data_IF_644346450654
#
_entry.id   IF_644346450654
#
_cell.length_a   1.000
_cell.length_b   1.000
_cell.length_c   1.000
_cell.angle_alpha   90.00
_cell.angle_beta   90.00
_cell.angle_gamma   90.00
#
_symmetry.space_group_name_H-M   'P 1'
#
loop_
_entity.id
_entity.type
_entity.pdbx_description
1 polymer ?
#
# COMPACT_ATOMS: atom_id res chain seq x y z
N UNK A 1 -16.07 -3.23 10.04
CA UNK A 1 -15.80 -2.43 9.06
C UNK A 1 -14.14 -2.96 8.23
N UNK A 2 -13.16 -3.93 8.47
CA UNK A 2 -12.35 -4.16 8.20
C UNK A 2 -12.07 -4.64 6.70
N UNK A 3 -13.44 -5.99 6.49
CA UNK A 3 -13.52 -6.22 5.40
C UNK A 3 -13.96 -5.36 3.83
N UNK A 4 -14.75 -4.32 3.92
CA UNK A 4 -15.29 -2.98 3.50
C UNK A 4 -13.89 -2.45 3.31
N UNK A 5 -13.13 -2.06 3.94
CA UNK A 5 -11.85 -1.20 3.98
C UNK A 5 -11.08 -1.72 2.71
N UNK A 6 -10.97 -3.28 3.11
CA UNK A 6 -10.39 -4.20 2.01
C UNK A 6 -10.72 -4.36 0.33
N UNK A 7 -11.87 -4.33 0.60
CA UNK A 7 -12.76 -4.66 -0.97
C UNK A 7 -12.95 -3.19 -1.37
N UNK A 8 -13.07 -1.95 -0.56
CA UNK A 8 -12.66 -0.72 -1.41
C UNK A 8 -11.61 -0.38 -1.99
N UNK A 9 -10.16 -0.81 -0.94
CA UNK A 9 -8.68 -0.94 -1.14
C UNK A 9 -8.68 -1.54 -2.89
N UNK A 10 -8.97 -2.77 -3.19
CA UNK A 10 -9.28 -3.72 -3.92
C UNK A 10 -9.43 -3.20 -5.41
N UNK A 11 -10.94 -2.44 -5.14
CA UNK A 11 -11.26 -1.87 -6.11
C UNK A 11 -10.98 -0.41 -6.88
N UNK A 12 -10.84 -0.05 -5.80
CA UNK A 12 -9.40 1.19 -6.11
C UNK A 12 -8.77 1.11 -6.34
N UNK A 13 -7.75 0.16 -6.24
CA UNK A 13 -6.46 -0.60 -7.16
C UNK A 13 -6.43 -1.00 -8.03
N UNK A 14 -7.65 -1.74 -8.89
CA UNK A 14 -7.98 -2.00 -10.11
C UNK A 14 -8.08 -1.08 -10.80
N UNK A 15 -9.13 -0.07 -10.27
CA UNK A 15 -9.24 1.64 -11.35
C UNK A 15 -7.85 1.97 -11.61
N UNK A 16 -7.16 2.00 -10.35
CA UNK A 16 -5.38 2.75 -10.19
C UNK A 16 -4.98 2.13 -11.50
N UNK A 17 -4.75 1.32 -11.24
CA UNK A 17 -4.17 0.06 -12.72
C UNK A 17 -4.56 0.52 -14.13
N UNK A 18 -6.05 0.86 -14.39
CA UNK A 18 -6.38 1.37 -15.15
C UNK A 18 -5.75 2.78 -15.72
N UNK A 19 -6.54 3.29 -14.85
CA UNK A 19 -5.73 4.89 -14.63
C UNK A 19 -4.56 4.73 -15.11
N UNK A 20 -3.31 4.24 -14.78
CA UNK A 20 -2.07 3.77 -15.14
C UNK A 20 -2.00 3.56 -16.61
N UNK A 21 -2.66 2.59 -16.93
CA UNK A 21 -2.50 2.22 -18.42
C UNK A 21 -2.94 3.03 -19.49
N UNK A 22 -4.35 4.25 -19.04
CA UNK A 22 -4.27 5.42 -19.71
C UNK A 22 -3.65 6.18 -19.94
N UNK A 23 -2.16 6.60 -18.43
CA UNK A 23 -1.38 7.26 -18.62
C UNK A 23 -0.50 6.95 -19.33
N UNK A 24 -0.11 5.55 -19.31
CA UNK A 24 1.00 4.98 -20.60
C UNK A 24 0.88 5.24 -21.60
N UNK A 25 -0.70 4.73 -22.12
CA UNK A 25 -0.80 5.08 -23.50
C UNK A 25 -1.22 6.59 -23.82
N UNK A 26 -1.65 7.27 -23.03
CA UNK A 26 -1.25 8.73 -23.37
C UNK A 26 0.30 9.36 -23.63
N UNK A 27 0.92 8.68 -22.45
CA UNK A 27 2.78 9.09 -22.15
C UNK A 27 3.33 8.35 -23.76
N UNK A 28 2.86 7.22 -24.16
CA UNK A 28 3.24 6.11 -24.99
C UNK A 28 3.04 6.75 -26.88
N UNK A 29 1.84 7.18 -26.82
CA UNK A 29 0.92 8.16 -27.55
C UNK A 29 2.25 9.36 -27.96
N UNK A 30 2.18 10.26 -26.70
CA UNK A 30 2.46 11.17 -26.87
C UNK A 30 4.21 10.83 -27.30
N UNK A 31 5.01 10.11 -26.35
CA UNK A 31 6.38 9.89 -26.80
C UNK A 31 6.21 9.60 -28.32
N UNK A 32 5.70 9.10 -29.39
CA UNK A 32 5.35 8.76 -30.64
C UNK A 32 5.46 10.03 -31.33
N UNK A 33 4.86 10.88 -30.98
CA UNK A 33 4.72 12.51 -31.45
C UNK A 33 5.96 13.44 -31.18
N UNK A 34 6.85 12.85 -30.44
CA UNK A 34 7.87 13.47 -29.37
C UNK A 34 7.28 14.65 -29.07
N UNK A 35 6.37 14.69 -28.07
CA UNK A 35 6.08 15.70 -27.55
C UNK A 35 6.99 15.84 -25.94
N UNK A 36 7.31 17.08 -25.58
CA UNK A 36 8.36 17.57 -24.64
C UNK A 36 7.74 16.79 -23.34
N UNK A 37 8.09 15.96 -22.17
CA UNK A 37 7.86 15.62 -20.93
C UNK A 37 6.68 14.39 -21.30
N UNK A 38 7.13 13.86 -22.20
CA UNK A 38 6.25 12.33 -22.39
C UNK A 38 7.41 10.83 -21.93
N UNK A 39 8.53 10.99 -21.88
CA UNK A 39 9.22 10.35 -20.94
C UNK A 39 8.62 10.27 -19.13
N UNK A 40 8.77 11.35 -18.86
CA UNK A 40 7.91 11.39 -17.16
C UNK A 40 6.44 10.59 -17.42
N UNK A 41 5.73 10.55 -18.62
CA UNK A 41 4.47 10.21 -18.31
C UNK A 41 4.50 8.76 -18.13
N UNK A 42 5.65 8.46 -18.90
CA UNK A 42 5.74 6.83 -18.94
C UNK A 42 5.97 6.52 -18.20
N UNK A 43 6.81 6.88 -17.27
CA UNK A 43 7.62 6.87 -15.83
C UNK A 43 6.34 6.65 -14.81
N UNK A 44 5.42 8.00 -14.75
CA UNK A 44 4.59 8.03 -13.58
C UNK A 44 3.60 6.75 -14.14
N UNK A 45 3.13 6.54 -15.78
CA UNK A 45 2.65 5.25 -15.72
C UNK A 45 2.94 3.73 -15.17
N UNK A 46 4.02 3.41 -15.12
CA UNK A 46 4.90 2.65 -15.12
C UNK A 46 4.89 2.44 -13.17
N UNK A 47 4.86 3.77 -12.06
CA UNK A 47 5.14 4.02 -11.25
C UNK A 47 3.39 3.46 -10.60
N UNK A 48 2.51 3.94 -11.49
CA UNK A 48 1.30 3.92 -11.01
C UNK A 48 1.06 2.53 -11.54
N UNK A 49 1.52 1.47 -12.27
CA UNK A 49 0.44 0.00 -12.34
C UNK A 49 1.47 -0.75 -11.18
N UNK A 50 2.55 -0.27 -10.97
CA UNK A 50 3.30 -1.17 -10.01
C UNK A 50 2.44 -0.75 -8.13
N UNK A 51 2.15 0.31 -8.01
CA UNK A 51 1.55 0.75 -6.78
C UNK A 51 0.16 0.79 -6.98
N UNK A 52 -0.69 0.07 -7.81
CA UNK A 52 -2.01 0.07 -7.83
C UNK A 52 -1.86 -1.17 -7.78
N UNK A 53 -1.19 -2.40 -8.48
CA UNK A 53 -1.10 -4.05 -8.10
C UNK A 53 -0.75 -4.31 -6.52
N UNK A 54 0.53 -3.38 -5.42
CA UNK A 54 0.63 -3.19 -4.59
C UNK A 54 -0.47 -3.61 -3.77
N UNK A 55 -1.59 -1.88 -3.88
CA UNK A 55 -2.32 -1.59 -3.09
C UNK A 55 -3.74 -3.16 -3.50
N UNK A 56 -3.94 -3.56 -4.45
CA UNK A 56 -4.51 -5.00 -4.69
C UNK A 56 -4.03 -5.67 -3.79
N UNK A 57 -2.91 -6.18 -4.01
CA UNK A 57 -2.52 -7.43 -2.90
C UNK A 57 -2.69 -6.87 -1.67
N UNK A 58 -2.30 -6.19 -1.18
CA UNK A 58 -2.50 -5.73 0.50
C UNK A 58 -3.98 -6.07 1.01
N UNK A 59 -4.79 -5.07 -0.17
CA UNK A 59 -6.08 -5.03 -0.03
C UNK A 59 -6.46 -6.64 0.22
N UNK A 60 -6.15 -7.69 -0.40
CA UNK A 60 -6.66 -8.81 -0.90
C UNK A 60 -6.14 -9.22 1.15
N UNK A 61 -4.67 -8.98 1.23
CA UNK A 61 -3.89 -9.40 2.15
C UNK A 61 -4.68 -9.16 3.41
N UNK A 62 -5.43 -7.78 3.69
CA UNK A 62 -6.30 -7.02 4.65
C UNK A 62 -7.42 -8.28 4.87
N UNK A 63 -8.08 -8.37 3.80
CA UNK A 63 -9.33 -9.78 4.10
C UNK A 63 -8.59 -10.53 4.56
N UNK A 64 -7.56 -11.40 4.59
CA UNK A 64 -7.63 -12.62 5.50
C UNK A 64 -6.66 -12.10 6.48
N UNK A 65 -6.12 -11.01 6.72
CA UNK A 65 -5.19 -11.02 8.13
C UNK A 65 -5.93 -10.70 9.54
N UNK A 66 -5.51 -11.27 10.55
CA UNK A 66 -5.95 -10.76 11.68
C UNK A 66 -5.50 -9.28 12.11
N UNK A 67 -3.56 -8.75 11.61
CA UNK A 67 -2.98 -7.86 12.20
C UNK A 67 -3.41 -6.30 11.66
N UNK A 68 -2.60 -5.81 12.14
CA UNK A 68 -2.67 -4.20 11.45
C UNK A 68 -2.06 -3.55 10.57
N UNK A 69 -1.22 -4.41 10.64
CA UNK A 69 0.27 -4.44 9.71
C UNK A 69 -0.09 -4.40 8.30
N UNK A 70 -0.99 -5.25 7.73
CA UNK A 70 -0.96 -5.02 5.84
C UNK A 70 -1.98 -3.83 5.83
N UNK A 71 -2.81 -3.29 6.92
CA UNK A 71 -3.68 -2.35 6.74
C UNK A 71 -2.79 -0.86 6.81
N UNK A 72 -1.71 -1.17 7.86
CA UNK A 72 -0.67 0.00 7.38
C UNK A 72 0.54 0.40 6.13
N UNK A 73 0.90 -0.56 5.69
CA UNK A 73 1.07 -0.69 4.57
C UNK A 73 0.58 -0.50 3.51
N UNK A 74 -0.57 -1.16 3.20
CA UNK A 74 -1.83 -0.25 2.12
C UNK A 74 -1.88 1.51 2.40
N UNK A 75 -1.91 1.59 3.94
CA UNK A 75 -1.73 3.36 3.63
C UNK A 75 -0.55 3.78 3.26
N UNK A 76 0.54 3.58 3.90
CA UNK A 76 1.91 3.68 3.19
C UNK A 76 2.10 3.75 1.67
N UNK A 77 1.68 2.42 0.86
CA UNK A 77 1.83 2.29 -0.18
C UNK A 77 0.71 3.18 -1.01
N UNK A 78 -0.41 3.76 -0.49
CA UNK A 78 -1.34 4.34 -0.87
C UNK A 78 -0.51 5.70 -1.15
N UNK A 79 -0.47 6.64 -0.10
CA UNK A 79 0.73 7.64 0.34
C UNK A 79 1.92 7.68 -1.28
N UNK A 80 2.72 6.40 -1.35
CA UNK A 80 3.93 6.72 -2.35
C UNK A 80 3.63 6.26 -3.19
N UNK A 81 1.61 5.72 -3.92
CA UNK A 81 1.22 5.54 -5.25
C UNK A 81 1.05 6.78 -5.86
N UNK A 82 0.21 7.76 -4.70
CA UNK A 82 -0.55 9.15 -5.04
C UNK A 82 0.72 9.80 -5.64
N UNK A 83 1.85 9.76 -5.40
CA UNK A 83 3.19 10.48 -5.57
C UNK A 83 3.86 10.16 -7.07
N UNK A 84 3.75 9.08 -6.47
CA UNK A 84 4.57 8.00 -7.94
C UNK A 84 3.72 7.80 -9.37
N UNK A 85 2.44 7.61 -9.13
CA UNK A 85 1.73 7.27 -10.24
C UNK A 85 1.03 7.99 -11.02
N UNK A 86 1.27 9.75 -10.78
CA UNK A 86 0.69 10.51 -11.46
C UNK A 86 -0.72 11.27 -10.97
N UNK A 87 -1.21 12.14 -11.60
CA UNK A 87 -2.45 12.56 -11.40
C UNK A 87 -3.76 11.72 -11.26
N UNK A 88 -4.28 11.09 -12.72
CA UNK A 88 -4.91 10.20 -12.75
C UNK A 88 -5.05 9.11 -11.93
N UNK A 89 -4.01 8.30 -11.36
CA UNK A 89 -3.93 7.26 -10.28
C UNK A 89 -3.79 8.04 -9.00
N UNK A 90 -3.63 8.84 -8.64
CA UNK A 90 -3.40 9.84 -6.83
C UNK A 90 -5.00 9.46 -6.82
N UNK A 91 -5.92 9.91 -7.57
CA UNK A 91 -7.42 9.68 -7.03
C UNK A 91 -7.86 8.76 -6.83
N UNK A 92 -7.38 7.46 -7.41
CA UNK A 92 -7.68 5.96 -7.05
C UNK A 92 -6.88 5.81 -5.46
N UNK A 93 -5.51 6.49 -5.76
CA UNK A 93 -5.18 5.86 -4.52
C UNK A 93 -5.41 6.92 -2.75
N UNK A 94 -5.50 7.88 -3.46
CA UNK A 94 -6.94 8.37 -2.27
C UNK A 94 -8.04 7.42 -1.70
N UNK A 95 -9.18 7.13 -2.81
CA UNK A 95 -9.87 5.61 -2.10
C UNK A 95 -9.76 5.09 -2.00
N UNK A 96 -8.14 4.13 -2.17
CA UNK A 96 -7.58 3.18 -1.64
C UNK A 96 -7.12 3.87 -0.44
N UNK A 97 -6.46 4.91 -0.07
CA UNK A 97 -6.14 5.51 1.11
C UNK A 97 -7.17 5.07 2.40
N UNK A 98 -8.62 5.87 2.09
CA UNK A 98 -9.54 5.48 2.77
C UNK A 98 -10.16 4.36 3.27
N UNK A 99 -10.42 3.21 1.85
CA UNK A 99 -10.27 1.87 2.36
C UNK A 99 -8.79 1.56 3.36
N UNK A 100 -8.03 1.68 3.35
CA UNK A 100 -6.72 1.41 3.86
C UNK A 100 -7.20 2.44 5.77
N UNK A 101 -7.54 3.31 5.80
CA UNK A 101 -7.94 3.94 6.77
C UNK A 101 -8.98 2.81 7.92
N UNK A 102 -9.97 3.08 6.65
CA UNK A 102 -11.25 2.39 7.29
C UNK A 102 -10.86 0.38 7.77
N UNK A 103 -9.56 0.20 7.29
CA UNK A 103 -9.14 -1.24 7.29
C UNK A 103 -8.25 -1.33 8.50
N UNK A 104 -7.55 -0.14 9.05
CA UNK A 104 -7.25 -0.04 10.38
C UNK A 104 -8.05 0.10 11.36
N UNK A 105 -9.26 0.89 11.35
CA UNK A 105 -10.44 1.41 12.24
C UNK A 105 -11.46 0.38 12.43
N UNK A 106 -11.57 -0.51 11.79
CA UNK A 106 -11.98 -2.02 11.22
C UNK A 106 -11.50 -3.14 12.44
N UNK A 107 -9.72 -2.63 12.76
CA UNK A 107 -8.90 -3.60 13.15
C UNK A 107 -9.07 -3.07 14.48
N UNK A 108 -9.58 -3.71 15.68
CA UNK A 108 -8.98 -3.36 16.67
C UNK A 108 -7.38 -3.47 17.34
N UNK A 109 -7.37 -2.21 17.86
CA UNK A 109 -5.86 -2.28 18.31
C UNK A 109 -5.37 -3.00 18.95
N UNK A 110 -3.78 -3.71 17.85
CA UNK A 110 -2.73 -3.86 18.60
C UNK A 110 -1.47 -2.86 18.08
N UNK A 111 -1.01 -2.22 19.57
CA UNK A 111 -0.92 -1.02 19.60
C UNK A 111 0.63 -1.50 18.38
N UNK A 112 0.77 -0.02 18.06
CA UNK A 112 1.99 0.27 17.42
C UNK A 112 3.20 -0.33 18.17
N UNK A 113 4.24 -1.21 17.43
CA UNK A 113 5.11 -1.69 18.17
C UNK A 113 6.46 -1.62 16.99
N UNK A 114 7.08 -0.27 16.02
CA UNK A 114 7.91 -0.35 15.92
C UNK A 114 8.79 0.60 16.91
N UNK A 115 9.00 -0.48 17.57
CA UNK A 115 10.51 -0.31 18.23
C UNK A 115 11.49 -1.61 17.37
N UNK A 116 12.58 -0.85 17.57
CA UNK A 116 14.09 -1.72 17.59
C UNK A 116 14.20 -3.08 17.17
N UNK A 117 15.94 -3.25 16.40
CA UNK A 117 15.83 -4.56 16.23
C UNK A 117 15.82 -5.39 17.22
N UNK A 118 15.62 -6.68 17.06
CA UNK A 118 15.56 -7.85 17.87
C UNK A 118 16.97 -7.84 18.25
N UNK A 119 17.61 -7.55 19.66
CA UNK A 119 18.31 -8.24 20.95
C UNK A 119 17.74 -9.27 21.48
N UNK A 120 18.20 -10.25 21.41
CA UNK A 120 17.27 -11.78 21.77
C UNK A 120 17.60 -11.32 23.45
N UNK A 121 16.49 -12.03 23.65
CA UNK A 121 15.70 -11.92 25.50
C UNK A 121 16.81 -12.20 25.78
N UNK A 122 17.12 -11.59 26.97
CA UNK A 122 18.19 -12.26 28.45
C UNK A 122 17.02 -12.89 29.29
N UNK A 123 17.59 -14.07 29.82
CA UNK A 123 16.41 -15.16 30.44
C UNK A 123 16.25 -14.27 31.58
N UNK A 124 15.17 -14.64 32.00
CA UNK A 124 14.53 -13.97 33.49
C UNK A 124 15.17 -14.76 35.06
N UNK A 125 16.04 -14.06 35.60
CA UNK A 125 17.01 -14.71 36.69
C UNK A 125 16.09 -15.53 37.51
N UNK A 126 14.71 -15.84 37.78
CA UNK A 126 13.66 -16.38 38.32
C UNK A 126 13.64 -17.68 38.13
N UNK A 127 14.18 -18.27 36.85
CA UNK A 127 13.73 -19.71 36.75
C UNK A 127 16.18 -20.70 36.61
N UNK A 128 16.69 -19.79 37.54
CA UNK A 128 17.78 -20.31 37.98
C UNK A 128 17.49 -21.57 39.41
N UNK A 129 17.39 -22.36 39.53
CA UNK A 129 17.52 -23.32 40.13
C UNK A 129 18.35 -23.29 41.05
N UNK A 130 17.81 -23.28 42.66
CA UNK A 130 19.22 -23.38 43.80
C UNK A 130 19.96 -24.36 43.44
N UNK A 131 21.12 -23.57 43.02
CA UNK A 131 22.55 -24.35 43.65
C UNK A 131 22.28 -24.93 44.60
N UNK A 132 22.34 -26.35 44.68
CA UNK A 132 22.63 -26.93 46.29
C UNK A 132 24.27 -27.41 46.06
#
# INVERSE_FOLDING_TARGET
MKKAGGIIAIIAGVFGVLAAGATLLLGGLASAFEAEGSGTVVGLGWGGVIFSFAVIVLGAIVLGAKGRVPAALLILSSILGSILGGTLVAIFMILALLGGVLAVVGTKSVKADITAPEIPQAVPASEIPPTS
#
